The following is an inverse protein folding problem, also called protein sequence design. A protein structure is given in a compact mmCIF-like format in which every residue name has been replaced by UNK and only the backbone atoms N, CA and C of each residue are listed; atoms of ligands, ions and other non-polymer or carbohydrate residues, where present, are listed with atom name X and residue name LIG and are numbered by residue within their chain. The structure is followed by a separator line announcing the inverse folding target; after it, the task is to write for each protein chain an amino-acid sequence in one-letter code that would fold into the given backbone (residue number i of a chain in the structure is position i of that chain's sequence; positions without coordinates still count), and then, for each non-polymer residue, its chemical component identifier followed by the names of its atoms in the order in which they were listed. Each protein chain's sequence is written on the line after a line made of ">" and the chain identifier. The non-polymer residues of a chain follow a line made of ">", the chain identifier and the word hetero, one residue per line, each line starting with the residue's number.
data_IF_019407524067
#
_entry.id   IF_019407524067
#
_cell.length_a   1.000
_cell.length_b   1.000
_cell.length_c   1.000
_cell.angle_alpha   90.00
_cell.angle_beta   90.00
_cell.angle_gamma   90.00
#
_symmetry.space_group_name_H-M   'P 1'
#
loop_
_entity.id
_entity.type
_entity.pdbx_description
1 polymer ?
#
# COMPACT_ATOMS: atom_id res chain seq x y z
N UNK A 1 0.77 -15.69 -14.03
CA UNK A 1 0.58 -14.54 -14.97
C UNK A 1 -0.23 -13.98 -13.57
N UNK A 2 0.63 -12.51 -13.70
CA UNK A 2 0.13 -11.87 -12.62
C UNK A 2 -1.06 -11.24 -12.91
N UNK A 3 -2.39 -11.18 -12.08
CA UNK A 3 -3.19 -10.08 -12.31
C UNK A 3 -3.61 -9.45 -11.27
N UNK A 4 -4.75 -8.16 -11.96
CA UNK A 4 -4.67 -7.10 -10.88
C UNK A 4 -4.98 -7.45 -9.42
N UNK A 5 -5.87 -8.60 -9.46
CA UNK A 5 -6.86 -8.92 -8.22
C UNK A 5 -5.95 -9.39 -7.65
N UNK A 6 -4.55 -10.04 -8.06
CA UNK A 6 -3.98 -10.66 -7.10
C UNK A 6 -2.85 -9.29 -6.22
N UNK A 7 -2.71 -8.67 -7.21
CA UNK A 7 -1.95 -7.47 -6.83
C UNK A 7 -2.62 -6.74 -5.54
N UNK A 8 -3.81 -6.37 -5.92
CA UNK A 8 -5.04 -5.56 -4.95
C UNK A 8 -5.15 -6.52 -3.84
N UNK A 9 -4.86 -7.87 -3.57
CA UNK A 9 -5.35 -8.23 -2.11
C UNK A 9 -4.08 -8.54 -1.80
N UNK A 10 -2.52 -8.68 -2.16
CA UNK A 10 -1.66 -8.79 -1.23
C UNK A 10 -1.33 -7.39 -0.97
N UNK A 11 -1.33 -6.41 -1.71
CA UNK A 11 -1.39 -4.63 -1.10
C UNK A 11 -1.93 -4.20 -0.24
N UNK A 12 -3.22 -4.65 -0.21
CA UNK A 12 -4.24 -4.48 1.01
C UNK A 12 -4.28 -5.15 1.98
N UNK A 13 -3.57 -6.69 1.93
CA UNK A 13 -3.11 -7.32 3.38
C UNK A 13 -1.83 -6.95 4.30
N UNK A 14 -0.94 -6.17 2.88
CA UNK A 14 0.43 -5.37 3.92
C UNK A 14 0.17 -4.27 4.10
N UNK A 15 -1.10 -3.61 3.67
CA UNK A 15 -1.74 -2.49 4.20
C UNK A 15 -2.65 -2.79 5.74
N UNK A 16 -2.98 -3.41 6.06
CA UNK A 16 -4.07 -4.03 7.44
C UNK A 16 -2.54 -4.42 8.10
N UNK A 17 -1.87 -4.89 7.71
CA UNK A 17 -0.69 -5.30 8.23
C UNK A 17 0.40 -3.79 8.93
N UNK A 18 -0.03 -2.48 8.54
CA UNK A 18 0.53 -1.55 8.79
C UNK A 18 1.76 -1.46 8.55
N UNK A 19 2.62 -2.42 7.61
CA UNK A 19 3.91 -2.25 6.92
C UNK A 19 4.39 -1.29 6.46
N UNK A 20 3.25 -0.25 4.99
CA UNK A 20 3.66 -0.35 4.18
C UNK A 20 2.92 1.94 4.69
N UNK A 21 3.36 2.79 4.40
CA UNK A 21 2.87 4.26 4.52
C UNK A 21 2.51 4.47 3.15
N UNK A 22 3.06 4.03 1.94
CA UNK A 22 2.93 4.40 0.39
C UNK A 22 2.38 3.57 -0.46
N UNK A 23 1.60 3.83 -0.98
CA UNK A 23 1.29 2.88 -2.79
C UNK A 23 2.92 2.33 -3.15
N UNK A 24 3.75 3.70 -3.29
CA UNK A 24 5.15 3.56 -4.23
C UNK A 24 5.95 1.88 -3.41
N UNK A 25 5.45 2.03 -1.99
CA UNK A 25 6.40 1.11 -1.17
C UNK A 25 5.88 -0.10 -1.13
N UNK A 26 4.80 -0.17 -1.39
CA UNK A 26 3.69 -1.67 -1.58
C UNK A 26 4.01 -2.19 -3.51
N UNK A 27 3.85 -1.11 -4.30
CA UNK A 27 4.96 -1.35 -5.39
C UNK A 27 6.13 -1.70 -5.70
N UNK A 28 6.99 -0.91 -4.81
CA UNK A 28 8.39 -1.88 -4.81
C UNK A 28 8.77 -3.17 -4.54
N UNK A 29 7.75 -3.79 -3.17
CA UNK A 29 8.13 -4.57 -2.12
C UNK A 29 7.04 -5.56 -3.42
N UNK A 30 5.96 -5.27 -3.81
CA UNK A 30 5.30 -6.71 -4.56
C UNK A 30 6.65 -6.78 -6.23
N UNK A 31 6.75 -5.83 -6.59
CA UNK A 31 7.65 -6.47 -7.71
C UNK A 31 8.96 -7.00 -7.36
N UNK A 32 9.95 -6.44 -5.93
CA UNK A 32 10.73 -7.45 -5.99
C UNK A 32 10.85 -8.55 -5.03
N UNK A 33 9.35 -8.90 -4.76
CA UNK A 33 9.11 -10.14 -4.58
C UNK A 33 8.88 -11.42 -5.35
N UNK A 34 8.15 -10.77 -6.55
CA UNK A 34 8.03 -11.24 -8.16
C UNK A 34 8.80 -11.43 -8.58
N UNK A 35 10.43 -10.60 -8.02
CA UNK A 35 10.99 -10.30 -9.55
C UNK A 35 10.73 -9.88 -10.62
N UNK A 36 9.73 -9.29 -10.64
CA UNK A 36 9.77 -8.37 -11.48
C UNK A 36 10.57 -7.10 -12.13
N UNK A 37 11.33 -7.29 -12.68
CA UNK A 37 12.95 -6.15 -12.98
C UNK A 37 12.61 -5.17 -14.24
N UNK A 38 12.15 -6.05 -15.43
CA UNK A 38 11.50 -5.18 -17.02
C UNK A 38 10.60 -4.10 -16.37
N UNK A 39 11.09 -2.84 -16.44
CA UNK A 39 10.17 -1.57 -16.82
C UNK A 39 9.10 -1.66 -17.87
N UNK A 40 9.69 -2.10 -18.78
CA UNK A 40 8.36 -2.33 -19.93
C UNK A 40 7.76 -3.65 -20.22
N UNK A 41 7.81 -4.35 -19.00
CA UNK A 41 6.27 -5.67 -19.15
C UNK A 41 5.54 -5.22 -18.91
N UNK A 42 4.41 -5.91 -19.00
CA UNK A 42 2.95 -5.08 -18.96
C UNK A 42 2.56 -5.39 -17.40
N UNK A 43 3.39 -6.43 -16.92
CA UNK A 43 3.47 -6.83 -14.95
C UNK A 43 3.55 -5.79 -14.28
N UNK A 44 4.82 -5.26 -15.15
CA UNK A 44 5.60 -3.77 -14.04
C UNK A 44 4.07 -2.95 -14.08
N UNK A 45 4.04 -2.50 -15.50
CA UNK A 45 2.88 -1.28 -15.37
C UNK A 45 1.67 -1.53 -15.07
N UNK A 46 1.04 -2.93 -14.87
CA UNK A 46 -0.09 -3.43 -14.01
C UNK A 46 0.12 -3.41 -12.44
N UNK A 47 1.53 -3.65 -12.16
CA UNK A 47 1.38 -3.32 -10.62
C UNK A 47 1.68 -1.84 -10.13
N UNK A 48 2.35 -1.14 -11.17
CA UNK A 48 2.53 0.54 -10.81
C UNK A 48 0.48 0.93 -11.03
N UNK A 49 -0.20 0.76 -11.75
CA UNK A 49 -1.13 1.11 -12.07
C UNK A 49 -2.48 0.74 -10.77
N UNK A 50 -2.23 -0.66 -10.05
CA UNK A 50 -2.76 -0.62 -8.90
C UNK A 50 -2.44 -0.29 -7.83
N UNK A 51 -1.28 -0.14 -7.70
CA UNK A 51 -0.52 1.25 -6.76
C UNK A 51 -1.15 2.41 -6.26
N UNK A 52 -1.09 3.24 -7.33
CA UNK A 52 -1.77 4.01 -7.81
C UNK A 52 -3.03 4.12 -7.43
N UNK A 53 -3.67 3.29 -7.85
CA UNK A 53 -5.17 3.24 -7.95
C UNK A 53 -5.56 3.03 -6.27
N UNK A 54 -5.17 2.41 -5.25
CA UNK A 54 -4.76 2.35 -4.00
C UNK A 54 -4.10 3.73 -3.34
N UNK A 55 -3.37 4.39 -4.28
CA UNK A 55 -3.00 5.25 -3.17
C UNK A 55 -3.82 6.00 -2.37
N UNK A 56 -5.06 6.65 -3.15
CA UNK A 56 -5.95 7.32 -2.64
C UNK A 56 -6.72 6.68 -0.80
N UNK A 57 -6.82 5.18 -1.31
CA UNK A 57 -7.26 4.43 0.07
C UNK A 57 -6.15 4.39 0.89
N UNK A 58 -4.87 4.34 0.89
CA UNK A 58 -3.56 4.57 1.74
C UNK A 58 -3.69 6.17 2.11
N UNK A 59 -3.73 7.04 1.63
CA UNK A 59 -4.15 8.45 2.57
C UNK A 59 -5.36 8.86 3.11
N UNK A 60 -6.75 8.17 2.61
CA UNK A 60 -7.39 7.82 3.78
C UNK A 60 -7.55 6.95 4.71
N UNK A 61 -6.63 6.02 4.66
CA UNK A 61 -6.59 4.65 5.83
C UNK A 61 -5.60 5.43 6.89
N UNK A 62 -4.47 6.52 6.29
CA UNK A 62 -3.01 6.84 7.30
C UNK A 62 -4.27 8.26 7.82
N UNK A 63 -4.86 9.20 7.15
CA UNK A 63 -5.32 10.14 7.98
C UNK A 63 -6.22 9.87 9.06
N UNK A 64 -6.87 8.17 8.95
CA UNK A 64 -7.97 8.17 9.87
C UNK A 64 -7.22 7.31 10.66
N UNK A 65 -6.42 7.02 10.59
CA UNK A 65 -4.86 5.96 11.40
C UNK A 65 -4.33 7.29 12.58
N UNK A 66 -3.77 8.60 11.74
CA UNK A 66 -4.05 9.47 12.74
C UNK A 66 -4.96 10.24 13.14
N UNK A 67 -5.55 10.12 13.10
CA UNK A 67 -7.35 10.51 13.66
C UNK A 67 -7.54 9.67 14.85
N UNK A 68 -6.86 8.69 14.69
CA UNK A 68 -7.61 7.58 15.66
C UNK A 68 -6.89 7.20 16.95
N UNK A 69 -5.49 7.85 17.08
CA UNK A 69 -5.34 8.75 18.80
C UNK A 69 -3.96 9.22 19.23
N UNK A 70 -3.97 10.14 20.39
CA UNK A 70 -5.00 10.38 21.35
C UNK A 70 -5.13 11.97 22.13
N UNK A 71 -6.40 11.95 21.90
CA UNK A 71 -6.98 12.84 22.56
C UNK A 71 -6.79 12.17 24.68
N UNK A 72 -6.30 11.40 24.26
CA UNK A 72 -6.05 10.89 26.17
C UNK A 72 -5.21 10.78 26.79
N UNK A 73 -4.34 12.11 26.62
CA UNK A 73 -3.17 12.24 27.56
C UNK A 73 -3.11 14.38 27.99
N UNK A 74 -4.60 14.49 28.03
CA UNK A 74 -4.57 15.83 29.16
C UNK A 74 -5.91 15.14 30.56
N UNK A 75 -5.54 13.94 31.17
CA UNK A 75 -5.70 14.36 32.10
C UNK A 75 -4.38 13.83 33.34
N UNK A 76 -3.90 14.89 33.90
CA UNK A 76 -2.84 15.00 34.98
C UNK A 76 -2.15 15.59 35.00
N UNK A 77 -1.57 17.15 35.66
CA UNK A 77 -1.28 17.13 37.23
C UNK A 77 -1.56 18.61 37.29
#
# INVERSE_FOLDING_TARGET
>A
MISETMIKDWMRQRLAAGQCDSAAELAREFLEEHRIRDVMSPEFSRVMDVGFSLAMEIAQISNVAKAKWPLSSIQHS
#
